data_IF_777800646711
#
_entry.id   IF_777800646711
#
_cell.length_a   1.000
_cell.length_b   1.000
_cell.length_c   1.000
_cell.angle_alpha   90.00
_cell.angle_beta   90.00
_cell.angle_gamma   90.00
#
_symmetry.space_group_name_H-M   'P 1'
#
loop_
_entity.id
_entity.type
_entity.pdbx_description
1 polymer ?
#
# COMPACT_ATOMS: atom_id res chain seq x y z
N UNK A 1 59.80 -42.93 -14.24
CA UNK A 1 59.83 -41.48 -14.08
C UNK A 1 58.34 -40.80 -14.71
N UNK A 2 57.46 -41.52 -14.62
CA UNK A 2 55.77 -41.34 -14.81
C UNK A 2 54.62 -40.98 -14.16
N UNK A 3 54.87 -41.84 -12.77
CA UNK A 3 53.39 -41.82 -11.72
C UNK A 3 53.71 -40.85 -10.95
N UNK A 4 54.97 -40.16 -11.14
CA UNK A 4 54.92 -39.23 -9.87
C UNK A 4 53.64 -37.73 -10.47
N UNK A 5 53.89 -37.58 -11.48
CA UNK A 5 53.44 -36.07 -12.12
C UNK A 5 51.95 -36.47 -12.51
N UNK A 6 51.25 -38.05 -12.58
CA UNK A 6 49.83 -37.85 -12.05
C UNK A 6 49.16 -38.05 -11.38
N UNK A 7 50.11 -38.27 -10.14
CA UNK A 7 49.51 -37.76 -8.43
C UNK A 7 49.42 -36.27 -8.10
N UNK A 8 50.04 -35.73 -8.61
CA UNK A 8 50.36 -34.39 -8.17
C UNK A 8 48.92 -33.12 -9.53
N UNK A 9 48.77 -33.69 -10.37
CA UNK A 9 47.45 -33.37 -11.12
C UNK A 9 46.02 -33.67 -10.09
N UNK A 10 45.68 -34.35 -9.90
CA UNK A 10 45.00 -35.05 -8.95
C UNK A 10 44.53 -34.44 -7.83
N UNK A 11 45.51 -34.04 -6.93
CA UNK A 11 45.17 -33.10 -5.88
C UNK A 11 45.43 -31.44 -6.48
N UNK A 12 45.53 -31.00 -7.35
CA UNK A 12 45.65 -29.53 -7.86
C UNK A 12 44.43 -29.21 -8.34
N UNK A 13 43.41 -30.34 -8.95
CA UNK A 13 41.77 -29.96 -9.09
C UNK A 13 40.82 -30.23 -8.08
N UNK A 14 41.53 -30.94 -6.63
CA UNK A 14 40.51 -30.67 -5.69
C UNK A 14 40.34 -29.13 -4.93
N UNK A 15 41.30 -28.75 -4.86
CA UNK A 15 41.06 -26.97 -4.82
C UNK A 15 40.21 -26.47 -5.96
N UNK A 16 40.61 -26.37 -6.56
CA UNK A 16 39.72 -25.58 -8.10
C UNK A 16 38.28 -26.28 -7.88
N UNK A 17 38.01 -27.54 -7.76
CA UNK A 17 36.56 -28.04 -7.33
C UNK A 17 35.85 -27.23 -5.99
N UNK A 18 36.91 -27.17 -4.84
CA UNK A 18 36.16 -26.44 -3.27
C UNK A 18 36.07 -25.45 -4.03
N UNK A 19 36.69 -24.33 -4.87
CA UNK A 19 36.56 -22.85 -5.06
C UNK A 19 35.30 -22.96 -5.82
N UNK A 20 35.10 -23.78 -7.05
CA UNK A 20 34.06 -24.12 -8.42
C UNK A 20 32.99 -24.11 -7.20
N UNK A 21 32.86 -25.03 -6.20
CA UNK A 21 31.86 -25.44 -5.40
C UNK A 21 31.27 -24.01 -4.58
N UNK A 22 32.28 -23.35 -4.05
CA UNK A 22 31.63 -22.12 -2.97
C UNK A 22 31.35 -21.22 -3.50
N UNK A 23 31.65 -20.91 -4.80
CA UNK A 23 31.29 -19.68 -5.67
C UNK A 23 29.81 -20.25 -6.11
N UNK A 24 29.50 -21.38 -6.34
CA UNK A 24 28.42 -22.25 -7.16
C UNK A 24 27.14 -21.72 -5.96
N UNK A 25 27.89 -22.04 -4.47
CA UNK A 25 26.98 -21.77 -3.42
C UNK A 25 26.81 -20.61 -3.18
N UNK A 26 27.41 -19.37 -3.31
CA UNK A 26 27.43 -18.28 -2.90
C UNK A 26 26.78 -17.48 -4.03
N UNK A 27 26.14 -18.01 -5.59
CA UNK A 27 25.59 -17.67 -6.17
C UNK A 27 24.42 -18.29 -6.20
N UNK A 28 24.05 -19.32 -5.81
CA UNK A 28 22.93 -19.22 -5.16
C UNK A 28 22.15 -18.95 -4.44
N UNK A 29 22.97 -18.80 -3.10
CA UNK A 29 22.54 -17.58 -2.51
C UNK A 29 22.09 -16.19 -2.38
N UNK A 30 23.01 -15.69 -3.76
CA UNK A 30 22.65 -14.08 -4.25
C UNK A 30 21.42 -14.70 -5.22
N UNK A 31 20.77 -15.72 -5.77
CA UNK A 31 19.83 -15.54 -6.44
C UNK A 31 18.68 -15.68 -5.38
N UNK A 32 18.68 -16.39 -4.10
CA UNK A 32 17.88 -16.39 -3.78
C UNK A 32 17.18 -14.69 -2.65
N UNK A 33 18.19 -14.38 -2.51
CA UNK A 33 18.41 -13.18 -1.72
C UNK A 33 17.47 -12.41 -2.70
N UNK A 34 17.78 -12.46 -4.24
CA UNK A 34 17.36 -11.13 -4.79
C UNK A 34 15.99 -12.12 -5.24
N UNK A 35 15.34 -13.21 -5.61
CA UNK A 35 14.19 -13.44 -5.32
C UNK A 35 13.12 -13.39 -4.69
N UNK A 36 13.47 -13.08 -3.09
CA UNK A 36 13.09 -12.96 -2.21
C UNK A 36 12.61 -11.42 -2.21
N UNK A 37 13.60 -10.63 -2.48
CA UNK A 37 13.78 -9.36 -2.80
C UNK A 37 12.65 -8.86 -4.10
N UNK A 38 12.61 -9.42 -5.01
CA UNK A 38 11.63 -9.56 -6.05
C UNK A 38 10.52 -9.42 -5.84
N UNK A 39 10.00 -11.10 -5.09
CA UNK A 39 9.22 -11.44 -4.33
C UNK A 39 8.18 -10.53 -3.18
N UNK A 40 8.67 -9.78 -2.44
CA UNK A 40 8.02 -8.74 -1.76
C UNK A 40 7.94 -7.82 -2.34
N UNK A 41 8.68 -7.07 -3.43
CA UNK A 41 8.21 -5.64 -3.81
C UNK A 41 6.91 -6.31 -4.76
N UNK A 42 6.78 -7.18 -5.69
CA UNK A 42 5.68 -7.23 -6.39
C UNK A 42 4.82 -7.68 -5.84
N UNK A 43 4.53 -7.95 -4.64
CA UNK A 43 3.63 -7.83 -3.51
C UNK A 43 2.78 -5.94 -3.23
N UNK A 44 4.03 -5.45 -3.09
CA UNK A 44 3.67 -3.91 -2.70
C UNK A 44 3.28 -3.20 -4.16
N UNK A 45 3.75 -3.74 -5.34
CA UNK A 45 3.15 -3.10 -6.63
C UNK A 45 2.24 -3.36 -7.10
N UNK A 46 1.62 -4.81 -6.76
CA UNK A 46 0.10 -4.88 -7.16
C UNK A 46 -0.90 -4.20 -6.62
N UNK A 47 -0.63 -4.12 -5.25
CA UNK A 47 -2.06 -3.36 -4.22
C UNK A 47 -1.91 -1.65 -4.85
N UNK A 48 -0.64 -0.88 -5.15
CA UNK A 48 -0.08 -0.50 -5.36
C UNK A 48 -1.24 0.39 -6.83
N UNK A 49 -0.95 -0.67 -7.72
CA UNK A 49 -1.48 -0.22 -9.20
C UNK A 49 -2.96 0.04 -9.37
N UNK A 50 -3.56 -0.90 -8.44
CA UNK A 50 -5.23 -1.45 -8.61
C UNK A 50 -5.66 -0.38 -7.53
N UNK A 51 -5.04 0.53 -6.55
CA UNK A 51 -5.35 1.58 -5.69
C UNK A 51 -5.37 2.80 -7.23
N UNK A 52 -4.43 2.83 -7.70
CA UNK A 52 -4.14 4.24 -8.62
C UNK A 52 -5.43 4.52 -9.29
N UNK A 53 -5.46 3.00 -10.68
CA UNK A 53 -6.88 2.93 -11.53
C UNK A 53 -7.66 3.40 -11.23
N UNK A 54 -8.25 2.49 -9.98
CA UNK A 54 -9.31 3.24 -9.26
C UNK A 54 -9.85 4.17 -8.80
N UNK A 55 -8.64 5.09 -8.40
CA UNK A 55 -8.38 6.53 -7.61
C UNK A 55 -8.73 7.15 -9.12
N UNK A 56 -8.07 7.13 -10.02
CA UNK A 56 -8.47 8.08 -11.17
C UNK A 56 -9.64 7.95 -11.48
N UNK A 57 -10.48 6.56 -11.65
CA UNK A 57 -11.79 6.50 -12.41
C UNK A 57 -12.95 7.02 -11.39
N UNK A 58 -12.42 6.94 -10.03
CA UNK A 58 -13.84 7.04 -9.22
C UNK A 58 -13.73 8.49 -8.77
N UNK A 59 -12.43 9.53 -8.86
CA UNK A 59 -12.63 10.10 -7.93
C UNK A 59 -12.02 12.05 -8.56
N UNK A 60 -11.75 11.91 -9.99
CA UNK A 60 -11.22 12.52 -11.09
C UNK A 60 -9.62 13.57 -10.14
N UNK A 61 -8.76 12.49 -10.86
CA UNK A 61 -7.18 12.86 -10.94
C UNK A 61 -7.65 14.55 -10.92
N UNK A 62 -6.12 14.95 -10.45
CA UNK A 62 -5.66 16.37 -10.35
C UNK A 62 -5.81 16.71 -12.29
N UNK A 63 -6.42 17.64 -12.12
CA UNK A 63 -6.85 18.49 -13.61
C UNK A 63 -5.39 18.84 -14.19
N UNK A 64 -4.52 18.76 -14.03
CA UNK A 64 -3.13 18.79 -14.88
C UNK A 64 -2.03 17.50 -14.88
N UNK A 65 -2.39 16.38 -16.32
CA UNK A 65 -2.03 15.24 -16.22
C UNK A 65 -0.42 14.41 -15.68
N UNK A 66 -0.35 13.78 -15.97
CA UNK A 66 0.57 12.62 -15.30
C UNK A 66 2.21 13.05 -15.19
N UNK A 67 2.31 13.70 -16.81
CA UNK A 67 3.68 14.57 -17.49
C UNK A 67 3.93 15.89 -16.04
N UNK A 68 2.99 16.58 -15.80
CA UNK A 68 3.11 17.88 -14.66
C UNK A 68 3.73 17.90 -13.42
N UNK A 69 3.99 16.44 -13.03
CA UNK A 69 4.44 16.16 -11.32
C UNK A 69 5.30 15.65 -11.58
N UNK A 70 6.00 15.16 -12.52
CA UNK A 70 7.06 14.46 -12.75
C UNK A 70 8.25 15.38 -12.27
N UNK A 71 8.55 16.22 -12.24
CA UNK A 71 9.71 17.25 -11.33
C UNK A 71 9.30 17.38 -9.89
N UNK A 72 8.30 16.90 -9.11
CA UNK A 72 8.06 16.64 -8.10
C UNK A 72 8.42 15.29 -7.24
N UNK A 73 8.93 14.32 -7.69
CA UNK A 73 9.63 13.20 -7.42
C UNK A 73 10.78 13.33 -6.78
N UNK A 74 10.84 12.90 -5.58
CA UNK A 74 10.84 12.03 -4.63
C UNK A 74 10.00 12.38 -3.78
N UNK A 75 8.63 12.80 -3.75
CA UNK A 75 7.54 12.29 -1.90
C UNK A 75 7.55 11.26 -1.31
N UNK A 76 8.43 11.29 -0.57
CA UNK A 76 8.37 9.78 0.06
C UNK A 76 7.38 9.59 1.01
N UNK A 77 5.77 10.47 0.30
CA UNK A 77 4.94 10.00 1.07
C UNK A 77 4.05 9.02 0.15
N UNK A 78 3.93 7.72 0.49
CA UNK A 78 2.84 6.89 0.34
C UNK A 78 1.89 7.74 0.81
N UNK A 79 0.74 7.62 0.20
CA UNK A 79 -0.76 8.37 0.91
C UNK A 79 -0.80 7.04 1.51
N UNK A 80 -0.73 6.17 2.69
CA UNK A 80 -0.82 5.30 3.43
C UNK A 80 -2.66 5.12 3.31
N UNK A 81 -2.77 3.88 2.90
CA UNK A 81 -4.36 3.86 2.11
C UNK A 81 -4.94 3.50 3.62
N UNK A 82 -5.27 4.53 4.12
CA UNK A 82 -6.59 4.59 5.72
C UNK A 82 -7.22 5.51 5.00
N UNK A 83 -8.15 5.39 3.82
CA UNK A 83 -9.24 5.95 3.41
C UNK A 83 -10.10 4.64 3.75
N UNK A 84 -11.64 4.73 4.04
CA UNK A 84 -12.26 3.71 3.90
C UNK A 84 -13.29 4.36 3.36
N UNK A 85 -14.49 3.20 2.62
CA UNK A 85 -15.54 3.69 2.07
C UNK A 85 -16.49 2.60 2.51
N UNK A 86 -17.88 3.69 2.61
CA UNK A 86 -18.48 2.64 3.23
C UNK A 86 -20.01 3.39 3.26
N UNK A 87 -21.44 2.70 4.07
CA UNK A 87 -22.52 3.00 5.05
C UNK A 87 -22.47 3.46 5.90
N UNK A 88 -22.78 4.93 6.35
CA UNK A 88 -22.59 5.22 7.97
C UNK A 88 -23.97 4.52 8.69
N UNK A 89 -23.60 2.90 9.03
CA UNK A 89 -24.36 2.30 9.86
C UNK A 89 -25.16 2.78 11.24
N UNK A 90 -24.12 3.34 11.97
CA UNK A 90 -24.32 4.23 13.85
C UNK A 90 -23.72 5.63 13.95
N UNK A 91 -24.12 6.40 14.43
CA UNK A 91 -23.86 7.73 14.89
C UNK A 91 -23.51 7.49 16.54
N UNK A 92 -22.79 8.34 16.93
CA UNK A 92 -22.20 8.63 18.03
C UNK A 92 -21.70 9.97 18.28
N UNK A 93 -21.64 10.89 19.51
CA UNK A 93 -21.17 12.19 19.70
C UNK A 93 -20.48 12.64 18.63
N UNK A 94 -18.59 12.11 18.62
CA UNK A 94 -17.88 12.35 18.08
C UNK A 94 -17.23 11.24 17.05
N UNK A 95 -17.63 10.37 16.80
CA UNK A 95 -17.63 8.73 16.53
C UNK A 95 -18.49 8.15 15.35
N UNK A 96 -18.58 7.70 14.42
CA UNK A 96 -19.67 6.66 13.96
C UNK A 96 -18.68 5.56 13.12
N UNK A 97 -20.34 4.63 12.92
CA UNK A 97 -19.57 3.26 12.52
C UNK A 97 -19.92 3.29 10.75
N UNK A 98 -18.70 3.17 10.42
CA UNK A 98 -19.25 2.62 8.40
C UNK A 98 -18.88 1.51 8.34
N UNK A 99 -20.09 0.70 7.69
CA UNK A 99 -19.95 -0.43 7.23
C UNK A 99 -19.53 -0.59 5.36
N UNK A 100 -18.28 -1.15 5.09
CA UNK A 100 -17.86 -1.22 3.65
C UNK A 100 -18.78 -2.32 3.08
N UNK A 101 -18.38 -2.33 2.00
CA UNK A 101 -19.31 -3.63 1.28
C UNK A 101 -18.94 -4.94 1.21
N UNK A 102 -17.73 -5.19 2.08
CA UNK A 102 -17.17 -6.91 2.53
C UNK A 102 -17.95 -7.16 4.02
N UNK A 103 -19.37 -6.46 4.37
CA UNK A 103 -19.93 -5.95 5.52
C UNK A 103 -18.74 -6.13 6.52
N UNK A 104 -17.45 -5.58 6.45
CA UNK A 104 -16.73 -4.76 7.77
C UNK A 104 -16.83 -3.72 7.79
N UNK A 105 -16.87 -3.56 9.71
CA UNK A 105 -17.50 -2.49 10.18
C UNK A 105 -15.89 -2.01 10.50
N UNK A 106 -15.90 -0.29 10.83
CA UNK A 106 -14.84 0.53 10.96
C UNK A 106 -15.40 1.44 11.97
N UNK A 107 -14.75 1.88 12.74
CA UNK A 107 -15.35 3.44 13.91
C UNK A 107 -13.99 4.17 13.27
N UNK A 108 -14.72 5.47 13.01
CA UNK A 108 -14.26 7.02 12.14
C UNK A 108 -14.65 7.74 13.53
N UNK A 109 -13.48 8.45 14.04
CA UNK A 109 -13.54 9.67 14.66
C UNK A 109 -13.75 10.77 14.14
N UNK A 110 -13.88 11.87 14.57
CA UNK A 110 -14.00 13.34 13.88
C UNK A 110 -13.72 14.38 15.21
N UNK A 111 -13.08 15.23 14.55
CA UNK A 111 -12.57 15.87 15.07
C UNK A 111 -12.99 17.36 14.54
N UNK A 112 -12.47 18.78 15.22
CA UNK A 112 -12.55 20.37 14.97
C UNK A 112 -11.70 20.23 13.40
N UNK A 113 -10.60 19.67 13.06
CA UNK A 113 -9.98 19.63 12.07
C UNK A 113 -10.33 18.75 10.76
N UNK A 114 -11.87 17.98 11.11
CA UNK A 114 -12.22 17.57 10.28
C UNK A 114 -13.16 17.95 9.19
N UNK A 115 -12.62 17.82 7.82
CA UNK A 115 -13.57 18.77 6.80
C UNK A 115 -14.84 17.46 6.24
N UNK A 116 -15.68 17.98 6.13
CA UNK A 116 -16.79 17.51 5.82
C UNK A 116 -17.20 18.47 4.43
N UNK A 117 -16.96 17.40 3.37
CA UNK A 117 -17.64 17.85 2.03
C UNK A 117 -18.97 16.81 1.51
N UNK A 118 -20.19 17.84 0.91
CA UNK A 118 -21.08 17.31 0.39
C UNK A 118 -21.59 18.04 -0.84
N UNK A 119 -21.21 16.82 -1.76
CA UNK A 119 -21.33 17.81 -3.44
C UNK A 119 -20.27 18.32 -3.38
N UNK A 120 -20.63 19.69 -3.46
CA UNK A 120 -19.68 21.06 -3.55
C UNK A 120 -19.19 22.01 -2.65
N UNK A 121 -19.78 21.27 -1.56
CA UNK A 121 -19.84 22.13 -0.57
C UNK A 121 -19.04 22.07 1.45
N UNK A 122 -18.69 22.38 1.64
CA UNK A 122 -18.11 22.54 3.19
C UNK A 122 -19.33 22.33 4.01
N UNK A 123 -19.44 21.32 4.30
CA UNK A 123 -20.56 21.19 5.62
C UNK A 123 -20.20 20.89 7.11
N UNK A 124 -20.22 21.64 8.12
CA UNK A 124 -19.60 21.55 9.37
C UNK A 124 -20.44 20.00 10.20
N UNK A 125 -21.77 19.93 9.86
CA UNK A 125 -22.84 19.12 10.65
C UNK A 125 -23.52 18.73 9.20
N UNK A 126 -24.36 17.55 9.35
CA UNK A 126 -24.92 16.55 8.66
C UNK A 126 -24.74 15.49 8.06
N UNK A 127 -23.92 14.81 8.71
CA UNK A 127 -23.90 13.35 8.63
C UNK A 127 -24.90 12.52 9.15
N UNK A 128 -25.18 11.79 8.76
CA UNK A 128 -26.58 10.61 8.87
C UNK A 128 -26.44 9.74 8.73
N UNK A 129 -27.30 8.51 9.55
CA UNK A 129 -27.04 7.17 9.46
C UNK A 129 -27.64 7.12 7.89
N UNK A 130 -27.45 5.91 6.85
CA UNK A 130 -27.58 5.74 5.68
C UNK A 130 -26.91 6.51 4.65
N UNK A 131 -25.67 7.32 5.10
CA UNK A 131 -25.00 8.13 4.43
C UNK A 131 -24.07 7.33 3.59
N UNK A 132 -23.75 6.95 2.49
CA UNK A 132 -22.38 6.78 2.05
C UNK A 132 -21.09 7.98 1.89
N UNK A 133 -20.03 7.47 2.44
CA UNK A 133 -19.18 8.05 2.50
C UNK A 133 -17.71 7.87 2.22
N UNK A 134 -16.59 8.65 1.66
CA UNK A 134 -15.49 8.18 1.37
C UNK A 134 -14.85 8.92 2.52
N UNK A 135 -13.67 8.12 3.86
CA UNK A 135 -13.60 8.75 4.83
C UNK A 135 -11.82 8.90 4.65
N UNK A 136 -11.03 10.16 5.13
CA UNK A 136 -9.53 9.72 4.52
C UNK A 136 -9.01 10.31 6.00
N UNK A 137 -8.29 9.19 6.55
CA UNK A 137 -7.09 9.38 7.64
C UNK A 137 -6.33 9.36 8.00
N UNK A 138 -6.42 8.70 9.38
CA UNK A 138 -5.18 7.70 9.44
C UNK A 138 -5.58 6.80 10.77
N UNK A 139 -5.13 5.82 11.09
CA UNK A 139 -5.19 4.68 12.38
C UNK A 139 -4.49 5.37 13.16
N UNK A 140 -5.33 5.21 14.66
CA UNK A 140 -4.66 5.46 16.27
C UNK A 140 -4.55 3.86 16.66
N UNK A 141 -3.86 4.31 17.54
CA UNK A 141 -3.47 2.87 18.59
C UNK A 141 -4.79 2.40 18.92
N UNK A 142 -6.04 2.61 19.34
CA UNK A 142 -7.04 1.73 19.24
C UNK A 142 -7.93 1.09 18.47
N UNK A 143 -6.84 1.25 17.11
CA UNK A 143 -7.77 0.41 15.84
C UNK A 143 -9.29 1.31 14.77
N UNK A 144 -9.19 2.70 15.57
CA UNK A 144 -9.78 3.41 14.62
C UNK A 144 -9.28 4.27 13.74
N UNK A 145 -10.11 5.24 12.22
CA UNK A 145 -9.65 5.93 12.22
C UNK A 145 -10.01 7.53 12.03
N UNK A 146 -8.82 8.29 12.53
CA UNK A 146 -9.33 9.92 12.65
C UNK A 146 -9.06 10.53 11.37
N UNK A 147 -10.40 10.93 11.17
CA UNK A 147 -11.09 11.61 9.71
C UNK A 147 -9.90 12.88 9.70
N UNK A 148 -9.29 13.23 8.42
CA UNK A 148 -9.05 14.36 8.23
C UNK A 148 -10.38 15.16 7.42
N UNK A 149 -10.46 13.94 6.60
CA UNK A 149 -11.49 14.41 5.45
C UNK A 149 -12.64 13.65 5.15
N UNK A 150 -13.75 13.98 5.00
CA UNK A 150 -14.74 13.41 4.76
C UNK A 150 -16.09 13.73 3.57
N UNK A 151 -16.31 12.97 2.35
CA UNK A 151 -16.59 13.45 1.16
C UNK A 151 -18.06 12.43 1.40
N UNK A 152 -19.42 13.17 1.71
CA UNK A 152 -20.89 12.62 1.66
C UNK A 152 -21.03 12.43 0.35
N UNK A 153 -21.39 11.13 0.08
CA UNK A 153 -22.29 11.11 -1.63
C UNK A 153 -23.88 10.94 -1.29
N UNK A 154 -24.41 11.88 -2.04
CA UNK A 154 -26.00 11.82 -1.90
C UNK A 154 -26.39 10.78 -2.61
N UNK A 155 -27.33 9.72 -2.06
CA UNK A 155 -27.91 9.04 -2.69
C UNK A 155 -29.29 9.77 -3.81
N UNK A 156 -28.96 10.08 -4.97
CA UNK A 156 -29.84 9.79 -6.03
C UNK A 156 -30.81 9.45 -6.03
N UNK A 157 -32.14 9.60 -5.51
CA UNK A 157 -33.42 9.12 -5.75
C UNK A 157 -33.96 9.29 -7.22
#
# INVERSE_FOLDING_TARGET
MSEEKTTKNFFQNRDVLKWVIVGLAGFAVLVLVFGAGVKIGTLKARYSYHWADNYHRNFAGPRGGFLNNWQRFPAGDFINGHGSFGEIIEMKDNCFVIKDSENVEKIIVTDENTTIIKGRKIIKDGLKVGDRVVVIGTPNDEGQIKAKLIRVFDQEN
#
